data_IF_100344313869
#
_entry.id   IF_100344313869
#
_cell.length_a   1.000
_cell.length_b   1.000
_cell.length_c   1.000
_cell.angle_alpha   90.00
_cell.angle_beta   90.00
_cell.angle_gamma   90.00
#
_symmetry.space_group_name_H-M   'P 1'
#
loop_
_entity.id
_entity.type
_entity.pdbx_description
1 polymer ?
#
# COMPACT_ATOMS: atom_id res chain seq x y z
N UNK A 1 -34.44 0.35 3.58
CA UNK A 1 -33.38 1.21 4.69
C UNK A 1 -32.37 0.63 4.89
N UNK A 2 -31.15 1.35 3.81
CA UNK A 2 -29.87 0.84 3.91
C UNK A 2 -29.22 1.27 4.23
N UNK A 3 -27.86 0.70 4.92
CA UNK A 3 -26.62 2.17 5.21
C UNK A 3 -25.84 2.11 4.30
N UNK A 4 -25.26 3.47 3.51
CA UNK A 4 -24.59 3.73 3.20
C UNK A 4 -23.22 3.42 3.31
N UNK A 5 -22.07 2.50 2.68
CA UNK A 5 -20.67 2.28 2.45
C UNK A 5 -19.74 3.49 2.76
N UNK A 6 -19.51 3.95 3.96
CA UNK A 6 -18.29 4.79 3.69
C UNK A 6 -17.00 3.85 3.15
N UNK A 7 -16.54 3.96 1.57
CA UNK A 7 -15.52 3.64 1.16
C UNK A 7 -14.46 4.82 2.67
N UNK A 8 -13.38 3.90 3.39
CA UNK A 8 -12.79 4.32 3.95
C UNK A 8 -11.94 5.71 2.74
N UNK A 9 -12.02 6.47 1.74
CA UNK A 9 -11.24 7.23 1.81
C UNK A 9 -11.14 7.73 2.84
N UNK A 10 -9.50 8.08 3.02
CA UNK A 10 -8.80 8.43 3.87
C UNK A 10 -8.58 9.90 3.39
N UNK A 11 -9.37 11.11 3.21
CA UNK A 11 -9.54 12.40 3.23
C UNK A 11 -7.71 12.61 3.58
N UNK A 12 -7.11 12.46 2.43
CA UNK A 12 -5.77 12.88 2.48
C UNK A 12 -5.93 14.24 2.31
N UNK A 13 -6.04 15.25 3.01
CA UNK A 13 -5.92 16.74 2.45
C UNK A 13 -4.07 17.12 2.13
N UNK A 14 -4.26 16.86 1.05
CA UNK A 14 -3.46 17.51 -0.16
C UNK A 14 -3.14 18.91 -0.30
N UNK A 15 -2.03 19.34 0.90
CA UNK A 15 -1.57 21.17 0.21
C UNK A 15 -0.87 20.84 -0.98
N UNK A 16 -1.51 20.49 -1.95
CA UNK A 16 -0.88 20.69 -3.08
C UNK A 16 -0.59 22.05 -3.61
N UNK A 17 0.94 21.96 -3.41
CA UNK A 17 1.49 23.12 -4.44
C UNK A 17 0.83 22.90 -6.16
N UNK A 18 0.18 24.27 -6.71
CA UNK A 18 -0.34 24.16 -7.75
C UNK A 18 0.74 24.42 -8.67
N UNK A 19 1.49 23.50 -9.19
CA UNK A 19 2.20 23.54 -10.41
C UNK A 19 1.30 22.97 -11.58
N UNK A 20 1.12 23.81 -12.51
CA UNK A 20 0.57 23.88 -13.55
C UNK A 20 0.46 22.68 -14.03
N UNK A 21 -0.37 21.90 -14.02
CA UNK A 21 -0.91 20.48 -14.74
C UNK A 21 -0.18 20.45 -15.84
N UNK A 22 0.55 20.45 -16.96
CA UNK A 22 0.68 20.12 -18.53
C UNK A 22 -1.15 19.70 -18.81
N UNK A 23 -1.79 20.74 -20.09
CA UNK A 23 -2.80 20.00 -20.08
C UNK A 23 -2.90 18.94 -21.24
N UNK A 24 -3.76 18.04 -20.78
CA UNK A 24 -4.31 17.10 -21.56
C UNK A 24 -4.92 17.11 -22.51
N UNK A 25 -4.47 16.48 -23.99
CA UNK A 25 -4.91 16.44 -25.28
C UNK A 25 -5.20 15.15 -25.78
N UNK A 26 -6.45 14.86 -26.40
CA UNK A 26 -6.17 13.59 -27.22
C UNK A 26 -6.37 13.90 -28.76
N UNK A 27 -5.96 13.04 -29.34
CA UNK A 27 -5.90 13.49 -30.34
C UNK A 27 -7.51 13.18 -31.39
N UNK A 28 -7.45 13.42 -32.23
CA UNK A 28 -9.52 13.27 -32.82
C UNK A 28 -9.45 11.64 -33.26
N UNK A 29 -8.29 11.06 -33.72
CA UNK A 29 -8.46 10.23 -34.14
C UNK A 29 -8.41 8.83 -33.26
N UNK A 30 -8.16 9.01 -31.63
CA UNK A 30 -8.25 8.35 -30.50
C UNK A 30 -9.95 8.64 -30.28
N UNK A 31 -10.67 9.60 -30.28
CA UNK A 31 -11.66 10.37 -29.82
C UNK A 31 -12.91 9.21 -31.05
N UNK A 32 -11.93 9.34 -32.06
CA UNK A 32 -13.05 8.50 -33.05
C UNK A 32 -13.53 7.18 -32.87
N UNK A 33 -11.56 6.64 -32.59
CA UNK A 33 -11.94 5.07 -32.14
C UNK A 33 -12.93 5.00 -31.05
N UNK A 34 -13.07 5.56 -29.84
CA UNK A 34 -13.52 5.58 -28.61
C UNK A 34 -14.75 5.40 -29.15
N UNK A 35 -15.63 6.94 -29.77
CA UNK A 35 -17.09 7.03 -30.25
C UNK A 35 -17.61 5.67 -30.81
N UNK A 36 -16.64 4.77 -31.24
CA UNK A 36 -16.94 3.76 -32.00
C UNK A 36 -18.12 2.59 -30.95
N UNK A 37 -17.72 2.94 -29.68
CA UNK A 37 -18.23 2.46 -28.33
C UNK A 37 -19.33 2.74 -27.54
N UNK A 38 -18.38 4.16 -27.76
CA UNK A 38 -19.12 5.16 -26.47
C UNK A 38 -19.52 6.17 -27.04
N UNK A 39 -20.53 6.28 -27.86
CA UNK A 39 -21.79 7.57 -28.50
C UNK A 39 -21.58 9.24 -28.05
N UNK A 40 -21.94 9.00 -27.12
CA UNK A 40 -21.57 10.40 -26.49
C UNK A 40 -20.22 11.25 -26.77
N UNK A 41 -19.19 10.26 -27.23
CA UNK A 41 -17.83 11.01 -27.56
C UNK A 41 -17.68 11.56 -28.79
N UNK A 42 -18.95 11.20 -29.42
CA UNK A 42 -18.87 12.10 -31.30
C UNK A 42 -19.05 13.29 -31.00
N UNK A 43 -19.55 14.04 -30.02
CA UNK A 43 -19.36 15.63 -29.83
C UNK A 43 -17.94 16.11 -29.72
N UNK A 44 -17.04 15.25 -29.15
CA UNK A 44 -15.69 15.61 -29.40
C UNK A 44 -15.09 15.37 -30.22
N UNK A 45 -15.42 14.04 -30.89
CA UNK A 45 -14.65 13.15 -32.11
C UNK A 45 -15.01 14.13 -33.19
N UNK A 46 -16.50 14.67 -33.61
CA UNK A 46 -17.05 15.13 -34.39
C UNK A 46 -16.64 17.22 -34.87
N UNK A 47 -15.44 17.56 -33.56
CA UNK A 47 -15.67 19.01 -33.85
C UNK A 47 -14.78 19.22 -34.40
N UNK A 48 -14.28 18.73 -35.56
CA UNK A 48 -12.83 18.79 -36.54
C UNK A 48 -11.41 19.63 -36.56
N UNK A 49 -11.35 19.56 -34.96
CA UNK A 49 -10.38 19.69 -34.36
C UNK A 49 -8.98 18.40 -34.61
N UNK A 50 -7.63 18.58 -34.58
CA UNK A 50 -6.88 17.53 -34.69
C UNK A 50 -6.54 17.00 -33.30
N UNK A 51 -6.75 17.41 -32.15
CA UNK A 51 -6.93 17.44 -31.07
C UNK A 51 -7.99 18.20 -29.89
N UNK A 52 -8.17 17.43 -28.92
CA UNK A 52 -9.14 17.86 -28.02
C UNK A 52 -8.65 18.02 -26.67
N UNK A 53 -8.28 18.90 -26.49
CA UNK A 53 -7.93 19.12 -24.39
C UNK A 53 -9.07 19.24 -23.69
N UNK A 54 -8.36 19.23 -22.09
CA UNK A 54 -9.26 19.22 -21.13
C UNK A 54 -10.32 20.43 -20.70
N UNK A 55 -9.66 21.76 -21.40
CA UNK A 55 -10.56 22.87 -21.09
C UNK A 55 -11.67 22.90 -21.79
N UNK A 56 -11.55 21.93 -23.01
CA UNK A 56 -13.00 21.97 -24.04
C UNK A 56 -13.44 20.71 -24.01
N UNK A 57 -13.10 19.83 -23.26
CA UNK A 57 -13.99 18.13 -22.86
C UNK A 57 -14.73 18.47 -21.60
N UNK A 58 -14.25 19.35 -20.96
CA UNK A 58 -14.15 19.34 -19.09
C UNK A 58 -13.64 18.02 -18.39
N UNK A 59 -13.65 18.57 -16.85
CA UNK A 59 -12.93 17.81 -16.34
C UNK A 59 -13.23 16.35 -16.12
N UNK A 60 -14.60 16.07 -16.01
CA UNK A 60 -15.07 14.49 -16.01
C UNK A 60 -14.61 13.89 -17.09
N UNK A 61 -15.22 14.04 -18.50
CA UNK A 61 -14.99 13.60 -19.67
C UNK A 61 -13.29 13.27 -19.84
N UNK A 62 -12.94 14.10 -19.53
CA UNK A 62 -11.27 14.70 -19.73
C UNK A 62 -10.63 12.91 -18.62
N UNK A 63 -11.01 12.78 -17.75
CA UNK A 63 -11.04 11.51 -16.61
C UNK A 63 -11.15 9.94 -17.56
N UNK A 64 -12.47 10.56 -18.07
CA UNK A 64 -13.06 9.23 -18.22
C UNK A 64 -12.34 8.55 -19.98
N UNK A 65 -11.92 9.71 -20.28
CA UNK A 65 -11.57 9.42 -21.83
C UNK A 65 -9.71 9.19 -21.39
N UNK A 66 -9.38 9.23 -20.58
CA UNK A 66 -7.76 9.07 -19.83
C UNK A 66 -8.28 7.67 -19.80
N UNK A 67 -9.24 7.40 -18.73
CA UNK A 67 -9.25 6.07 -18.31
C UNK A 67 -9.59 4.98 -19.18
N UNK A 68 -10.61 5.22 -20.54
CA UNK A 68 -10.85 4.07 -21.29
C UNK A 68 -9.19 4.00 -22.63
N UNK A 69 -9.21 5.13 -22.80
CA UNK A 69 -7.55 5.28 -23.43
C UNK A 69 -6.44 4.06 -22.65
N UNK A 70 -6.32 3.89 -20.83
CA UNK A 70 -5.67 3.14 -20.59
C UNK A 70 -6.22 1.88 -20.72
N UNK A 71 -7.83 1.44 -20.42
CA UNK A 71 -8.35 0.28 -20.55
C UNK A 71 -7.98 -0.72 -21.94
N UNK A 72 -8.01 0.40 -22.89
CA UNK A 72 -7.65 0.07 -24.65
C UNK A 72 -6.48 -0.74 -24.72
N UNK A 73 -5.86 -0.11 -24.02
CA UNK A 73 -4.00 -0.74 -23.98
C UNK A 73 -4.16 -1.77 -23.30
N UNK A 74 -4.17 -2.02 -22.21
CA UNK A 74 -4.39 -2.57 -21.25
C UNK A 74 -4.38 -4.16 -21.48
N UNK A 75 -2.92 -5.18 -21.89
CA UNK A 75 -3.09 -6.50 -22.01
C UNK A 75 -3.40 -7.38 -20.78
N UNK A 76 -4.40 -8.40 -20.83
CA UNK A 76 -3.99 -9.16 -19.76
C UNK A 76 -2.73 -10.26 -19.37
N UNK A 77 -2.54 -10.06 -18.25
CA UNK A 77 -1.20 -10.95 -18.17
C UNK A 77 -0.89 -12.05 -18.69
N UNK A 78 -0.66 -12.97 -19.57
CA UNK A 78 -0.16 -14.58 -18.88
C UNK A 78 0.62 -15.09 -17.42
N UNK A 79 -0.42 -15.00 -16.84
CA UNK A 79 -0.56 -15.44 -15.39
C UNK A 79 0.11 -16.77 -15.51
N UNK A 80 0.12 -17.59 -16.45
CA UNK A 80 -0.01 -19.27 -16.63
C UNK A 80 1.41 -19.42 -16.30
N UNK A 81 2.65 -18.97 -16.01
CA UNK A 81 3.97 -19.18 -15.53
C UNK A 81 3.91 -19.36 -13.72
N UNK A 82 2.80 -18.38 -13.35
CA UNK A 82 3.57 -18.50 -12.05
C UNK A 82 2.54 -19.65 -11.37
N UNK A 83 3.42 -20.54 -11.26
CA UNK A 83 3.21 -21.87 -10.82
C UNK A 83 2.30 -21.91 -8.80
N UNK A 84 1.54 -21.39 -8.76
CA UNK A 84 1.02 -21.06 -7.08
C UNK A 84 -0.24 -21.01 -6.55
N UNK A 85 -0.70 -21.86 -6.16
CA UNK A 85 -2.31 -22.02 -5.50
C UNK A 85 -2.62 -20.74 -4.99
N UNK A 86 -1.73 -19.70 -5.03
CA UNK A 86 -2.04 -18.15 -4.65
C UNK A 86 -3.01 -17.36 -5.51
N UNK A 87 -4.19 -17.41 -5.03
CA UNK A 87 -5.30 -16.35 -5.35
C UNK A 87 -5.70 -14.88 -6.09
N UNK A 88 -3.89 -14.87 -6.10
CA UNK A 88 -3.49 -13.17 -7.20
C UNK A 88 -3.31 -13.93 -8.53
N UNK A 89 -3.08 -15.04 -8.64
CA UNK A 89 -3.09 -15.82 -10.30
C UNK A 89 -4.63 -16.38 -10.38
N UNK A 90 -5.88 -16.10 -9.84
CA UNK A 90 -6.54 -16.70 -10.16
C UNK A 90 -7.21 -15.77 -11.40
N UNK A 91 -8.12 -16.19 -12.32
CA UNK A 91 -8.41 -15.33 -13.06
C UNK A 91 -10.51 -14.89 -13.15
N UNK A 92 -10.84 -14.08 -12.64
CA UNK A 92 -12.44 -13.48 -12.78
C UNK A 92 -12.79 -13.56 -14.31
N UNK A 93 -12.13 -13.60 -15.43
CA UNK A 93 -12.04 -13.43 -16.77
C UNK A 93 -11.37 -14.17 -17.59
N UNK A 94 -11.74 -14.93 -18.58
CA UNK A 94 -10.49 -15.40 -19.56
C UNK A 94 -10.04 -15.00 -20.85
N UNK A 95 -11.06 -13.61 -20.74
CA UNK A 95 -10.58 -12.85 -22.09
C UNK A 95 -9.60 -12.30 -22.29
N UNK A 96 -8.56 -12.02 -23.53
CA UNK A 96 -7.04 -11.81 -23.62
C UNK A 96 -7.13 -10.31 -23.14
N UNK A 97 -8.24 -9.41 -23.57
CA UNK A 97 -7.99 -7.86 -23.55
C UNK A 97 -9.38 -7.38 -23.11
N UNK A 98 -8.81 -6.50 -22.21
CA UNK A 98 -9.54 -5.92 -21.60
C UNK A 98 -10.42 -4.91 -22.11
N UNK A 99 -10.04 -4.41 -22.93
CA UNK A 99 -10.90 -3.51 -24.04
C UNK A 99 -12.67 -3.82 -24.84
N UNK A 100 -12.11 -5.41 -24.98
CA UNK A 100 -13.51 -5.98 -25.51
C UNK A 100 -14.13 -6.48 -24.75
N UNK A 101 -13.63 -7.05 -23.23
CA UNK A 101 -14.48 -7.67 -21.89
C UNK A 101 -15.55 -6.14 -22.04
N UNK A 102 -14.94 -4.68 -21.76
CA UNK A 102 -15.41 -3.74 -21.34
C UNK A 102 -16.29 -3.55 -22.24
N UNK A 103 -15.80 -3.16 -23.47
CA UNK A 103 -17.21 -2.60 -24.42
C UNK A 103 -18.19 -3.50 -24.91
N UNK A 104 -18.12 -5.22 -24.44
CA UNK A 104 -19.54 -5.34 -25.07
C UNK A 104 -20.35 -5.68 -23.95
N UNK A 105 -20.10 -4.75 -22.51
CA UNK A 105 -20.64 -4.43 -21.11
C UNK A 105 -20.86 -3.84 -20.87
N UNK A 106 -20.58 -2.41 -21.26
CA UNK A 106 -20.66 -0.98 -20.82
C UNK A 106 -20.16 -0.14 -22.78
N UNK A 107 -21.73 1.01 -22.93
CA UNK A 107 -21.49 1.34 -24.24
C UNK A 107 -22.03 3.18 -23.27
N UNK A 108 -22.07 3.66 -22.56
CA UNK A 108 -22.50 4.42 -21.88
C UNK A 108 -21.58 5.25 -20.41
N UNK A 109 -21.85 6.37 -19.95
CA UNK A 109 -21.94 6.87 -18.88
C UNK A 109 -22.83 7.70 -17.92
N UNK A 110 -22.91 7.75 -17.48
CA UNK A 110 -24.55 8.73 -16.83
C UNK A 110 -23.50 9.85 -15.86
N UNK A 111 -23.22 11.06 -16.20
CA UNK A 111 -22.02 11.66 -14.92
C UNK A 111 -23.11 12.65 -14.22
N UNK A 112 -24.44 12.44 -14.24
CA UNK A 112 -25.80 13.47 -13.30
C UNK A 112 -26.36 12.48 -12.44
N UNK A 113 -25.28 11.21 -12.11
CA UNK A 113 -25.97 10.37 -11.02
C UNK A 113 -26.31 10.51 -9.87
N UNK A 114 -28.23 11.16 -10.03
CA UNK A 114 -28.80 11.70 -8.97
C UNK A 114 -29.35 10.63 -7.70
N UNK A 115 -29.17 8.90 -8.42
CA UNK A 115 -28.86 8.54 -7.08
C UNK A 115 -27.40 8.07 -6.24
N UNK A 116 -26.60 8.64 -6.59
CA UNK A 116 -25.12 8.54 -5.90
C UNK A 116 -25.52 8.51 -3.98
N UNK A 117 -25.29 7.44 -3.44
CA UNK A 117 -25.02 7.91 -2.16
C UNK A 117 -23.81 8.32 -1.42
N UNK A 118 -23.64 8.86 -0.53
CA UNK A 118 -22.22 9.58 0.21
C UNK A 118 -21.45 7.98 0.25
N UNK A 119 -20.43 8.58 -0.19
CA UNK A 119 -19.25 7.07 -0.47
C UNK A 119 -19.39 6.15 -1.38
N UNK A 120 -20.17 6.12 -2.40
CA UNK A 120 -20.65 5.43 -3.64
C UNK A 120 -19.46 5.91 -4.78
N UNK A 121 -18.89 4.91 -4.95
CA UNK A 121 -17.72 5.42 -6.36
C UNK A 121 -18.47 5.26 -7.87
N UNK A 122 -19.16 4.57 -7.95
CA UNK A 122 -19.67 4.18 -8.92
C UNK A 122 -21.31 3.18 -8.73
N UNK A 123 -21.97 2.92 -9.76
CA UNK A 123 -23.22 1.87 -9.75
C UNK A 123 -23.98 1.72 -11.31
N UNK A 124 -23.96 0.25 -11.68
CA UNK A 124 -25.31 -0.12 -12.17
C UNK A 124 -26.34 -0.53 -12.04
N UNK A 125 -27.32 -0.50 -13.08
CA UNK A 125 -28.41 -1.26 -12.97
C UNK A 125 -28.40 -2.38 -13.74
N UNK A 126 -28.58 -3.67 -13.39
CA UNK A 126 -28.35 -4.84 -13.89
C UNK A 126 -29.33 -4.95 -14.89
N UNK A 127 -30.83 -4.47 -14.95
CA UNK A 127 -31.56 -4.52 -15.47
C UNK A 127 -31.77 -3.03 -16.59
N UNK A 128 -30.61 -2.35 -16.61
CA UNK A 128 -30.41 -1.30 -18.01
C UNK A 128 -28.68 -1.54 -18.32
N UNK A 129 -28.70 -2.70 -18.41
CA UNK A 129 -27.20 -2.77 -19.04
C UNK A 129 -26.75 -2.03 -20.34
N UNK A 130 -25.12 -2.24 -20.14
CA UNK A 130 -24.75 -1.02 -21.32
C UNK A 130 -24.27 0.64 -20.38
N UNK A 131 -25.28 0.60 -19.14
CA UNK A 131 -24.66 2.40 -18.92
C UNK A 131 -23.85 2.25 -17.27
N UNK A 132 -22.93 3.24 -17.27
CA UNK A 132 -22.55 3.21 -15.67
C UNK A 132 -22.63 4.31 -15.33
N UNK A 133 -23.39 4.60 -13.68
CA UNK A 133 -23.36 5.59 -13.45
C UNK A 133 -22.46 6.10 -12.39
N UNK A 134 -21.71 7.10 -12.93
CA UNK A 134 -19.94 7.53 -11.94
C UNK A 134 -20.48 8.81 -11.26
N UNK A 135 -20.72 8.49 -10.19
CA UNK A 135 -20.75 9.29 -9.09
C UNK A 135 -19.15 10.05 -8.41
N UNK A 136 -19.67 11.33 -7.31
CA UNK A 136 -18.31 12.31 -7.20
C UNK A 136 -16.93 11.62 -7.38
N UNK A 137 -17.21 10.47 -6.04
CA UNK A 137 -16.08 10.03 -5.61
C UNK A 137 -14.87 9.00 -6.63
N UNK A 138 -15.76 9.19 -7.87
CA UNK A 138 -15.22 8.41 -8.91
C UNK A 138 -13.37 9.32 -9.45
N UNK A 139 -14.29 10.77 -9.86
CA UNK A 139 -13.47 11.65 -9.98
C UNK A 139 -12.43 12.13 -9.06
N UNK A 140 -12.49 11.31 -8.16
CA UNK A 140 -11.30 11.86 -6.63
C UNK A 140 -10.54 10.78 -6.64
N UNK A 141 -10.76 9.25 -7.33
CA UNK A 141 -10.00 8.42 -7.12
C UNK A 141 -8.60 8.76 -8.30
N UNK A 142 -7.97 8.10 -8.05
CA UNK A 142 -6.03 7.91 -8.78
C UNK A 142 -6.56 7.34 -10.00
N UNK A 143 -6.59 7.88 -11.51
CA UNK A 143 -6.17 7.07 -12.49
C UNK A 143 -6.85 5.39 -12.71
N UNK A 144 -5.98 4.82 -11.50
CA UNK A 144 -6.06 3.48 -11.78
C UNK A 144 -7.14 3.05 -11.11
N UNK A 145 -7.54 3.12 -10.08
CA UNK A 145 -8.66 3.16 -9.31
C UNK A 145 -10.14 3.68 -10.11
N UNK A 146 -9.68 4.90 -10.63
CA UNK A 146 -10.59 4.51 -11.69
C UNK A 146 -11.06 3.44 -12.77
N UNK A 147 -10.34 2.75 -12.78
CA UNK A 147 -9.93 1.97 -14.73
C UNK A 147 -10.32 0.98 -13.19
N UNK A 148 -9.95 0.60 -12.32
CA UNK A 148 -10.80 -0.68 -11.42
C UNK A 148 -11.98 -0.87 -11.16
N UNK A 149 -12.80 0.45 -10.93
CA UNK A 149 -13.89 0.76 -10.73
C UNK A 149 -14.65 0.24 -12.33
N UNK A 150 -14.11 0.68 -13.17
CA UNK A 150 -14.83 0.64 -14.60
C UNK A 150 -14.96 -1.03 -14.76
N UNK A 151 -14.26 -1.49 -14.85
CA UNK A 151 -14.06 -3.15 -15.08
C UNK A 151 -14.68 -3.69 -13.74
N UNK A 152 -14.87 -3.00 -12.47
CA UNK A 152 -15.88 -3.77 -11.51
C UNK A 152 -17.23 -3.44 -11.64
N UNK A 153 -17.73 -2.21 -12.04
CA UNK A 153 -19.06 -2.00 -12.99
C UNK A 153 -19.36 -3.00 -13.51
N UNK A 154 -18.69 -2.94 -14.48
CA UNK A 154 -19.17 -3.64 -16.03
C UNK A 154 -19.41 -4.84 -15.72
N UNK A 155 -18.19 -6.11 -14.83
CA UNK A 155 -18.88 -7.40 -14.03
C UNK A 155 -20.46 -7.26 -13.01
N UNK A 156 -20.97 -6.92 -12.94
CA UNK A 156 -22.29 -6.33 -12.54
C UNK A 156 -23.21 -7.15 -13.35
N UNK A 157 -22.96 -6.25 -14.82
CA UNK A 157 -23.76 -6.63 -15.31
C UNK A 157 -23.88 -8.13 -15.77
N UNK A 158 -22.77 -9.08 -15.71
CA UNK A 158 -22.92 -10.55 -15.57
C UNK A 158 -23.33 -11.27 -14.69
N UNK A 159 -24.06 -10.34 -13.77
CA UNK A 159 -24.96 -10.80 -12.76
C UNK A 159 -24.19 -11.38 -11.02
N UNK A 160 -22.98 -10.39 -11.09
CA UNK A 160 -22.61 -11.00 -10.11
C UNK A 160 -22.97 -9.66 -8.89
N UNK A 161 -23.69 -10.05 -8.01
CA UNK A 161 -24.19 -9.16 -6.80
C UNK A 161 -22.13 -8.89 -6.08
N UNK A 162 -23.22 -7.69 -5.23
CA UNK A 162 -22.07 -8.35 -3.80
C UNK A 162 -22.78 -8.62 -2.46
N UNK A 163 -22.16 -9.29 -1.47
CA UNK A 163 -22.91 -9.64 0.15
C UNK A 163 -22.49 -9.17 0.92
N UNK A 164 -22.80 -9.28 2.41
CA UNK A 164 -22.71 -8.35 2.79
C UNK A 164 -21.20 -8.97 3.88
N UNK A 165 -20.48 -8.44 3.99
CA UNK A 165 -19.20 -8.48 4.34
C UNK A 165 -19.32 -8.75 6.25
N UNK A 166 -18.77 -10.20 6.42
CA UNK A 166 -18.56 -10.80 7.52
C UNK A 166 -17.29 -11.33 8.66
N UNK A 167 -16.44 -10.34 7.54
CA UNK A 167 -15.33 -10.19 7.95
C UNK A 167 -14.03 -8.87 7.98
N UNK A 168 -13.09 -8.79 8.51
CA UNK A 168 -12.48 -7.38 8.00
C UNK A 168 -12.83 -5.98 8.18
N UNK A 169 -12.25 -4.86 7.66
CA UNK A 169 -12.22 -3.19 7.74
C UNK A 169 -13.72 -3.24 7.67
N UNK A 170 -14.20 -4.13 6.79
CA UNK A 170 -15.21 -4.13 6.10
C UNK A 170 -16.81 -4.63 6.99
N UNK A 171 -16.30 -5.09 7.91
CA UNK A 171 -17.57 -6.09 8.85
C UNK A 171 -18.79 -5.41 8.85
N UNK A 172 -20.00 -6.06 8.36
CA UNK A 172 -21.26 -5.15 8.48
C UNK A 172 -21.57 -4.76 7.47
N UNK A 173 -20.82 -4.21 6.64
CA UNK A 173 -21.16 -3.82 5.25
C UNK A 173 -22.27 -4.59 4.25
N UNK A 174 -23.19 -3.61 3.96
CA UNK A 174 -23.98 -4.23 3.09
C UNK A 174 -23.22 -4.96 1.88
N UNK A 175 -23.32 -5.35 0.71
CA UNK A 175 -23.22 -5.28 -0.53
C UNK A 175 -21.49 -4.59 -0.58
N UNK A 176 -20.82 -4.96 -0.22
CA UNK A 176 -19.41 -4.30 0.32
C UNK A 176 -18.11 -5.80 -0.20
N UNK A 177 -18.36 -6.63 -0.13
CA UNK A 177 -17.78 -7.86 -0.13
C UNK A 177 -18.33 -8.74 -1.25
N UNK A 178 -17.86 -9.91 -2.10
CA UNK A 178 -17.63 -11.13 -2.57
C UNK A 178 -17.80 -12.37 -1.36
N UNK A 179 -18.26 -13.22 -1.82
CA UNK A 179 -18.13 -14.62 -0.84
C UNK A 179 -16.60 -15.04 -0.70
N UNK A 180 -16.31 -15.65 -1.82
CA UNK A 180 -15.35 -16.58 -2.26
C UNK A 180 -14.91 -15.46 -3.62
N UNK A 181 -13.35 -15.45 -3.54
CA UNK A 181 -12.89 -15.60 -4.83
C UNK A 181 -13.18 -16.28 -5.97
N UNK A 182 -13.20 -17.78 -5.49
CA UNK A 182 -13.61 -18.96 -6.69
C UNK A 182 -14.85 -18.40 -7.15
N UNK A 183 -15.84 -17.69 -6.92
CA UNK A 183 -17.06 -17.26 -7.33
C UNK A 183 -16.41 -16.25 -8.82
N UNK A 184 -15.44 -15.65 -8.80
CA UNK A 184 -15.50 -14.89 -9.95
C UNK A 184 -16.15 -13.42 -9.72
N UNK A 185 -16.64 -13.02 -8.71
CA UNK A 185 -17.22 -11.91 -8.53
C UNK A 185 -16.77 -10.72 -8.94
N UNK A 186 -17.64 -9.35 -8.11
CA UNK A 186 -16.49 -8.08 -9.13
C UNK A 186 -15.33 -7.81 -8.19
N UNK A 187 -15.15 -8.05 -6.97
CA UNK A 187 -13.97 -8.19 -6.33
C UNK A 187 -12.93 -8.80 -7.10
N UNK A 188 -13.46 -10.08 -7.84
CA UNK A 188 -12.29 -10.87 -8.53
C UNK A 188 -11.48 -10.32 -9.30
N UNK A 189 -12.50 -9.65 -10.26
CA UNK A 189 -11.95 -8.88 -11.40
C UNK A 189 -11.29 -7.78 -10.84
N UNK A 190 -11.55 -6.80 -9.67
CA UNK A 190 -10.58 -5.70 -9.39
C UNK A 190 -9.38 -6.38 -9.38
N UNK A 191 -8.91 -7.54 -8.32
CA UNK A 191 -7.88 -8.28 -8.55
C UNK A 191 -7.29 -8.30 -9.62
N UNK A 192 -7.87 -8.76 -10.32
CA UNK A 192 -7.26 -9.53 -11.91
C UNK A 192 -6.57 -8.44 -12.33
N UNK A 193 -7.28 -7.06 -12.38
CA UNK A 193 -6.98 -6.13 -13.07
C UNK A 193 -6.53 -5.54 -12.45
N UNK A 194 -5.67 -5.38 -11.15
CA UNK A 194 -4.96 -4.26 -10.35
C UNK A 194 -3.53 -5.56 -10.19
N UNK A 195 -3.43 -6.83 -10.68
CA UNK A 195 -2.35 -7.59 -10.55
C UNK A 195 -1.65 -7.04 -12.30
N UNK A 196 -2.69 -7.12 -13.23
CA UNK A 196 -2.19 -6.98 -14.06
C UNK A 196 -1.48 -5.52 -14.56
N UNK A 197 -1.98 -4.46 -14.31
CA UNK A 197 -1.68 -3.04 -13.85
C UNK A 197 -0.53 -3.03 -12.96
N UNK A 198 0.04 -3.92 -11.66
CA UNK A 198 1.19 -3.38 -11.16
C UNK A 198 2.41 -4.62 -11.72
N UNK A 199 1.96 -5.21 -12.70
CA UNK A 199 2.97 -6.28 -13.25
C UNK A 199 3.36 -5.95 -14.45
N UNK A 200 2.18 -5.95 -15.49
CA UNK A 200 2.99 -5.76 -16.86
C UNK A 200 2.77 -4.23 -17.75
N UNK A 201 2.17 -2.87 -17.06
CA UNK A 201 2.03 -1.95 -17.72
C UNK A 201 3.31 -1.36 -18.11
N UNK A 202 4.27 -1.26 -18.85
CA UNK A 202 5.71 -0.43 -19.38
C UNK A 202 5.17 0.99 -19.68
N UNK A 203 3.90 1.54 -19.43
CA UNK A 203 2.98 3.07 -20.09
C UNK A 203 2.42 3.31 -17.88
N UNK A 204 2.40 2.97 -17.20
CA UNK A 204 2.34 3.12 -15.57
C UNK A 204 3.87 3.12 -15.64
N UNK A 205 4.27 5.02 -14.53
CA UNK A 205 5.50 4.80 -13.72
C UNK A 205 5.09 3.60 -12.16
N UNK A 206 6.32 3.41 -11.52
CA UNK A 206 6.47 2.44 -10.47
C UNK A 206 5.87 2.70 -10.03
N UNK A 207 5.14 4.42 -9.03
CA UNK A 207 4.21 4.46 -7.51
C UNK A 207 3.21 4.29 -7.95
N UNK A 208 2.58 4.31 -9.71
CA UNK A 208 1.06 3.80 -10.05
C UNK A 208 0.81 2.26 -9.82
N UNK A 209 2.06 1.81 -10.12
CA UNK A 209 2.26 0.45 -10.35
C UNK A 209 1.93 -0.67 -8.81
N UNK A 210 2.46 0.32 -7.95
CA UNK A 210 2.48 -0.03 -6.31
C UNK A 210 1.29 0.36 -6.12
N UNK A 211 0.71 1.45 -6.70
CA UNK A 211 -0.91 1.23 -5.92
C UNK A 211 -1.64 0.56 -6.41
N UNK A 212 -1.43 -0.01 -7.39
CA UNK A 212 -2.32 -1.12 -8.19
C UNK A 212 -1.92 -2.24 -7.27
N UNK A 213 -1.03 -2.82 -6.95
CA UNK A 213 -0.01 -3.70 -6.26
C UNK A 213 -0.63 -3.90 -4.87
N UNK A 214 -0.89 -2.46 -4.06
CA UNK A 214 -1.37 -2.42 -2.97
C UNK A 214 -2.62 -2.40 -2.89
N UNK A 215 -3.48 -1.75 -3.62
CA UNK A 215 -5.23 -1.86 -4.28
C UNK A 215 -5.84 -3.65 -4.14
N UNK A 216 -4.45 -4.45 -4.92
CA UNK A 216 -4.56 -5.84 -5.13
C UNK A 216 -4.79 -6.49 -3.92
N UNK A 217 -3.75 -5.87 -2.98
CA UNK A 217 -3.28 -6.48 -1.32
C UNK A 217 -4.59 -6.36 -0.60
N UNK A 218 -5.04 -4.99 -0.82
CA UNK A 218 -6.20 -3.97 0.10
C UNK A 218 -7.85 -5.25 0.00
N UNK A 219 -8.20 -5.38 -1.33
CA UNK A 219 -9.62 -5.82 -2.06
C UNK A 219 -9.45 -7.41 -1.61
N UNK A 220 -8.22 -8.49 -1.39
CA UNK A 220 -8.04 -9.76 -0.88
C UNK A 220 -8.26 -9.57 0.17
N UNK A 221 -7.82 -9.05 1.12
CA UNK A 221 -8.28 -9.01 3.01
C UNK A 221 -9.17 -8.19 3.07
N UNK A 222 -9.50 -7.74 2.48
CA UNK A 222 -10.92 -6.64 2.87
C UNK A 222 -12.30 -7.03 1.94
N UNK A 223 -12.13 -7.68 1.19
CA UNK A 223 -13.28 -7.61 0.12
C UNK A 223 -14.16 -9.21 -0.15
N UNK A 224 -13.57 -10.30 0.88
CA UNK A 224 -14.05 -11.28 0.75
C UNK A 224 -14.10 -12.03 1.85
N UNK A 225 -15.46 -13.09 1.97
CA UNK A 225 -16.07 -13.13 3.56
C UNK A 225 -14.93 -14.15 3.49
N UNK A 226 -14.79 -15.10 2.91
CA UNK A 226 -13.92 -16.74 2.95
C UNK A 226 -12.36 -16.16 2.85
N UNK A 227 -11.70 -16.73 3.50
CA UNK A 227 -10.38 -16.59 2.90
C UNK A 227 -9.52 -16.62 2.27
N UNK A 228 -8.59 -15.61 1.70
CA UNK A 228 -8.00 -16.04 0.77
C UNK A 228 -6.87 -16.37 0.95
N UNK A 229 -6.02 -17.21 -0.13
CA UNK A 229 -4.31 -17.63 0.01
C UNK A 229 -3.64 -17.55 -0.73
N UNK A 230 -3.39 -16.08 -0.22
CA UNK A 230 -2.12 -15.02 -0.67
C UNK A 230 -0.84 -16.15 0.15
N UNK A 231 0.13 -15.94 -0.95
CA UNK A 231 0.97 -16.12 -0.40
C UNK A 231 1.95 -15.11 -0.12
N UNK A 232 2.62 -14.63 0.66
CA UNK A 232 3.44 -13.61 0.88
C UNK A 232 5.42 -14.29 1.53
N UNK A 233 5.88 -13.52 0.53
CA UNK A 233 7.12 -13.73 0.89
C UNK A 233 7.59 -12.47 1.98
N UNK A 234 8.70 -13.42 2.94
CA UNK A 234 8.65 -12.41 3.95
C UNK A 234 9.96 -12.60 4.38
N UNK A 235 10.76 -11.19 4.36
CA UNK A 235 12.37 -11.61 4.60
C UNK A 235 12.54 -9.96 5.08
N UNK A 236 14.18 -9.77 5.71
CA UNK A 236 14.58 -8.83 6.43
C UNK A 236 15.10 -8.05 5.00
N UNK A 237 15.33 -7.25 5.38
CA UNK A 237 16.43 -5.64 4.62
C UNK A 237 17.21 -5.19 6.12
N UNK A 238 18.12 -5.91 5.51
CA UNK A 238 19.56 -5.40 6.50
C UNK A 238 20.89 -4.31 6.00
N UNK A 239 21.22 -3.61 6.93
CA UNK A 239 22.26 -2.29 6.04
C UNK A 239 23.16 -2.71 7.49
N UNK A 240 24.15 -2.58 6.27
CA UNK A 240 25.54 -1.89 7.11
C UNK A 240 25.93 -1.03 7.44
N UNK A 241 27.38 -0.45 8.13
CA UNK A 241 28.24 0.49 7.99
C UNK A 241 28.02 1.48 6.90
N UNK A 242 28.37 0.76 6.05
CA UNK A 242 28.42 1.53 4.56
C UNK A 242 27.61 1.61 3.55
N UNK A 243 26.31 1.77 4.25
CA UNK A 243 25.08 2.11 3.12
C UNK A 243 24.62 1.04 2.23
N UNK A 244 25.08 -0.88 2.42
CA UNK A 244 24.74 -1.77 1.51
C UNK A 244 23.95 -2.80 2.38
N UNK A 245 22.88 -2.52 1.35
CA UNK A 245 21.43 -3.37 1.57
C UNK A 245 21.53 -4.75 1.15
N UNK A 246 21.15 -5.67 2.36
CA UNK A 246 20.94 -6.94 1.41
C UNK A 246 19.78 -7.73 2.40
N UNK A 247 19.18 -8.64 1.39
CA UNK A 247 17.84 -9.36 1.33
C UNK A 247 18.32 -10.62 2.73
N UNK A 248 17.96 -11.08 3.88
CA UNK A 248 17.97 -12.19 4.22
C UNK A 248 16.65 -12.51 5.00
N UNK A 249 16.20 -14.11 4.49
CA UNK A 249 15.31 -14.82 4.73
C UNK A 249 15.87 -15.68 5.64
N UNK A 250 15.35 -16.20 6.71
CA UNK A 250 15.71 -16.88 7.73
C UNK A 250 15.54 -18.56 7.32
N UNK A 251 14.28 -18.34 6.58
CA UNK A 251 14.05 -20.01 6.13
C UNK A 251 15.54 -20.10 5.14
N UNK A 252 16.23 -19.40 4.75
CA UNK A 252 17.75 -19.83 3.94
C UNK A 252 18.54 -19.72 4.69
N UNK A 253 18.37 -19.63 5.45
CA UNK A 253 19.96 -19.67 7.19
C UNK A 253 20.33 -19.04 6.89
N UNK A 254 21.66 -18.65 7.31
CA UNK A 254 22.24 -17.45 7.53
C UNK A 254 23.07 -16.41 6.43
N UNK A 255 22.27 -16.86 4.84
CA UNK A 255 22.85 -16.50 3.96
C UNK A 255 22.04 -14.64 3.42
N UNK A 256 22.61 -14.00 3.58
CA UNK A 256 22.55 -12.36 2.71
C UNK A 256 22.43 -12.39 1.50
N UNK A 257 21.44 -12.14 0.78
CA UNK A 257 22.23 -11.12 -0.69
C UNK A 257 22.10 -9.88 -0.80
N UNK A 258 23.26 -9.77 -1.40
CA UNK A 258 23.10 -7.73 -1.71
C UNK A 258 22.35 -7.53 -2.99
N UNK A 259 21.57 -6.34 -2.11
CA UNK A 259 19.81 -5.71 -3.15
C UNK A 259 20.62 -4.59 -3.93
N UNK A 260 21.64 -3.79 -3.07
CA UNK A 260 21.87 -2.26 -3.10
C UNK A 260 22.66 -1.49 -2.44
N UNK A 261 23.60 -0.65 -2.82
CA UNK A 261 24.36 0.27 -1.99
C UNK A 261 23.69 1.81 -1.94
N UNK A 262 23.55 2.18 -1.09
CA UNK A 262 23.30 3.69 -0.81
C UNK A 262 23.84 4.37 -0.64
N UNK A 263 23.76 5.28 -1.35
CA UNK A 263 24.45 7.22 -1.61
C UNK A 263 25.31 7.22 0.06
N UNK A 264 24.81 7.10 1.03
CA UNK A 264 24.56 7.56 2.64
C UNK A 264 23.79 6.37 3.44
N UNK A 265 24.51 5.79 4.50
CA UNK A 265 23.42 5.35 5.39
C UNK A 265 22.53 5.62 5.63
N UNK A 266 21.20 4.77 5.91
CA UNK A 266 20.10 5.55 6.39
C UNK A 266 19.11 4.11 7.43
N UNK A 267 18.15 5.17 8.07
CA UNK A 267 17.76 3.87 8.62
C UNK A 267 16.45 3.53 7.85
N UNK A 268 16.30 2.37 7.82
CA UNK A 268 14.81 1.69 6.63
C UNK A 268 13.88 1.05 7.05
N UNK A 269 13.08 1.75 6.63
CA UNK A 269 11.81 0.90 7.22
C UNK A 269 10.59 0.52 6.03
N UNK A 270 9.90 -0.95 5.99
CA UNK A 270 8.86 -1.28 5.46
C UNK A 270 7.90 -0.83 5.68
N UNK A 271 6.82 -0.03 4.66
CA UNK A 271 5.62 -0.06 4.76
C UNK A 271 4.81 0.08 3.45
N UNK A 272 4.17 -1.15 3.91
CA UNK A 272 3.61 -2.03 2.53
C UNK A 272 4.83 -2.29 1.61
N UNK A 273 4.46 -2.38 0.52
CA UNK A 273 5.19 -2.70 -0.53
C UNK A 273 6.16 -1.73 -0.69
N UNK A 274 6.53 -0.27 -0.23
CA UNK A 274 7.87 0.35 -0.71
C UNK A 274 8.57 0.57 0.73
N UNK A 275 10.12 1.16 0.53
CA UNK A 275 10.72 0.99 1.74
C UNK A 275 10.84 2.98 1.80
N UNK A 276 11.25 3.54 3.08
CA UNK A 276 11.53 4.39 3.21
C UNK A 276 12.50 4.93 4.08
N UNK A 277 13.52 5.25 3.26
CA UNK A 277 15.03 5.80 4.27
C UNK A 277 14.90 7.41 5.07
N UNK A 278 15.51 7.20 5.87
CA UNK A 278 15.86 7.89 6.92
C UNK A 278 17.35 8.38 6.91
N UNK A 279 18.47 8.90 5.89
CA UNK A 279 19.57 8.98 5.98
C UNK A 279 20.22 9.70 7.39
N UNK A 280 21.27 8.90 8.00
CA UNK A 280 22.05 8.99 9.08
C UNK A 280 22.43 10.46 9.27
N UNK A 281 22.64 11.25 8.29
CA UNK A 281 22.87 12.14 7.95
C UNK A 281 21.79 13.75 8.17
N UNK A 282 21.18 14.09 9.17
CA UNK A 282 20.34 14.61 9.51
C UNK A 282 20.27 16.21 8.81
N UNK A 283 21.19 16.73 7.77
CA UNK A 283 21.01 17.16 6.64
C UNK A 283 20.37 17.22 5.74
N UNK A 284 20.15 15.55 5.46
CA UNK A 284 19.31 15.34 3.97
C UNK A 284 17.92 14.83 4.56
N UNK A 285 17.52 14.82 3.55
CA UNK A 285 15.21 14.63 3.79
C UNK A 285 15.65 13.29 3.64
N UNK A 286 14.50 12.41 4.07
CA UNK A 286 13.65 10.98 4.12
C UNK A 286 13.03 11.13 2.73
N UNK A 287 13.68 10.15 1.91
CA UNK A 287 12.99 9.63 0.62
C UNK A 287 12.35 8.13 0.50
N UNK A 288 12.00 7.92 0.02
CA UNK A 288 10.95 6.33 -0.58
C UNK A 288 11.31 6.23 -1.59
N UNK A 289 11.54 4.99 -1.63
CA UNK A 289 11.54 4.12 -2.97
C UNK A 289 10.90 2.65 -3.24
N UNK A 290 10.29 2.36 -4.42
CA UNK A 290 9.79 1.46 -4.44
C UNK A 290 9.74 -0.22 -3.62
N UNK A 291 9.31 -1.25 -4.13
CA UNK A 291 9.77 -2.59 -4.08
C UNK A 291 10.87 -2.69 -4.70
N UNK A 292 10.51 -2.28 -5.80
CA UNK A 292 12.30 -2.72 -6.12
C UNK A 292 13.58 -1.80 -5.91
N UNK A 293 13.08 -0.81 -4.98
CA UNK A 293 14.73 -0.34 -4.38
C UNK A 293 15.25 0.58 -5.24
N UNK A 294 15.07 0.82 -6.56
CA UNK A 294 15.77 1.66 -7.30
C UNK A 294 14.83 2.75 -7.91
N UNK A 295 13.74 3.22 -7.86
CA UNK A 295 12.35 3.80 -8.54
C UNK A 295 12.05 4.31 -7.10
N UNK A 296 12.16 5.84 -7.28
CA UNK A 296 11.45 7.05 -6.27
C UNK A 296 9.96 6.73 -6.10
N UNK A 297 9.29 6.37 -5.04
CA UNK A 297 7.79 6.50 -4.80
C UNK A 297 7.27 7.78 -5.15
N UNK A 298 6.21 8.32 -5.65
CA UNK A 298 5.55 9.59 -5.67
C UNK A 298 5.09 10.51 -4.92
N UNK A 299 4.62 9.85 -3.23
CA UNK A 299 4.72 10.18 -1.93
C UNK A 299 5.38 9.06 -1.00
N UNK A 300 5.79 10.43 -0.12
CA UNK A 300 7.11 9.95 1.21
C UNK A 300 5.98 9.23 2.20
N UNK A 301 5.09 10.12 2.28
CA UNK A 301 3.69 9.63 3.57
C UNK A 301 4.38 10.67 4.70
N UNK A 302 3.38 10.32 5.53
CA UNK A 302 3.08 11.45 6.64
C UNK A 302 4.20 11.86 7.80
N UNK A 303 4.79 10.39 8.01
CA UNK A 303 6.11 10.63 8.92
C UNK A 303 6.96 10.88 8.19
N UNK A 304 7.28 10.58 6.94
CA UNK A 304 8.69 11.00 6.49
C UNK A 304 8.94 12.65 6.03
N UNK A 305 7.68 13.06 5.36
CA UNK A 305 7.12 14.54 5.21
C UNK A 305 7.23 14.85 6.57
N UNK A 306 6.94 14.80 7.28
CA UNK A 306 7.09 15.42 8.96
C UNK A 306 8.21 15.58 9.04
N UNK A 307 9.11 14.41 9.24
CA UNK A 307 10.90 14.45 9.45
C UNK A 307 11.29 15.59 8.33
N UNK A 308 10.97 15.34 7.32
CA UNK A 308 10.95 16.64 6.42
C UNK A 308 10.90 17.49 6.31
N UNK A 309 10.06 17.93 7.51
CA UNK A 309 9.63 19.27 7.34
C UNK A 309 10.12 20.20 8.92
N UNK A 310 10.64 18.98 9.49
CA UNK A 310 11.61 20.04 10.69
C UNK A 310 13.08 20.24 10.42
N UNK A 311 13.59 21.12 11.45
CA UNK A 311 15.00 21.83 11.73
C UNK A 311 16.18 20.90 11.49
N UNK A 312 16.97 20.79 10.83
CA UNK A 312 18.19 20.05 10.96
C UNK A 312 18.51 19.41 12.68
N UNK A 313 18.58 20.37 13.48
CA UNK A 313 18.48 19.76 15.07
C UNK A 313 17.69 19.02 15.54
N UNK A 314 16.42 19.05 14.80
CA UNK A 314 15.44 18.15 15.34
C UNK A 314 15.48 16.73 14.55
N UNK A 315 15.98 16.86 13.35
CA UNK A 315 16.41 15.28 12.64
C UNK A 315 17.04 14.44 13.17
N UNK A 316 18.45 15.26 13.66
CA UNK A 316 19.23 14.62 14.58
C UNK A 316 18.83 14.05 15.95
N UNK A 317 17.56 14.18 16.32
CA UNK A 317 17.37 13.31 17.35
C UNK A 317 15.93 11.77 16.73
N UNK A 318 16.37 11.46 15.93
CA UNK A 318 15.54 11.09 15.00
C UNK A 318 16.03 9.61 15.79
N UNK A 319 15.09 8.36 16.27
CA UNK A 319 15.76 7.30 16.80
C UNK A 319 14.83 6.23 15.62
N UNK A 320 13.29 6.49 15.32
CA UNK A 320 12.84 5.59 14.61
C UNK A 320 11.80 5.64 13.96
N UNK A 321 10.93 4.70 13.34
CA UNK A 321 9.40 5.13 12.83
C UNK A 321 8.92 3.59 12.89
N UNK A 322 7.88 3.67 13.60
CA UNK A 322 6.79 3.00 12.98
C UNK A 322 5.83 2.52 12.11
N UNK A 323 5.25 1.68 11.18
CA UNK A 323 4.32 2.27 10.19
C UNK A 323 3.11 1.05 10.57
N UNK A 324 3.41 -0.02 11.76
CA UNK A 324 2.32 -0.90 12.00
C UNK A 324 1.35 0.16 12.83
N UNK A 325 -0.18 -0.53 12.90
CA UNK A 325 -0.56 0.17 13.87
C UNK A 325 -1.51 1.52 13.72
N UNK A 326 -1.17 2.52 14.66
CA UNK A 326 -1.48 3.71 14.35
C UNK A 326 -0.20 4.28 13.79
N UNK A 327 0.89 3.71 13.44
CA UNK A 327 2.48 4.58 13.00
C UNK A 327 2.98 5.41 14.20
N UNK A 328 4.12 5.49 13.95
CA UNK A 328 4.44 6.82 14.90
C UNK A 328 6.40 6.93 14.48
N UNK A 329 6.46 8.14 14.96
CA UNK A 329 7.94 8.98 14.69
C UNK A 329 8.37 9.41 15.91
N UNK A 330 9.98 8.76 16.62
CA UNK A 330 10.40 8.60 17.47
C UNK A 330 11.48 9.64 17.33
N UNK A 331 11.73 10.97 18.26
CA UNK A 331 12.29 11.87 18.03
C UNK A 331 12.99 11.94 19.37
N UNK A 332 13.86 11.44 19.88
CA UNK A 332 14.25 11.43 21.22
C UNK A 332 13.31 11.12 22.32
N UNK A 333 12.67 12.04 23.31
CA UNK A 333 11.98 11.52 24.02
C UNK A 333 10.47 11.90 23.39
N UNK A 334 10.22 12.31 22.10
CA UNK A 334 8.91 13.02 21.41
C UNK A 334 8.27 11.78 20.80
N UNK A 335 7.31 11.47 21.12
CA UNK A 335 6.35 10.20 19.63
C UNK A 335 5.62 11.39 19.24
N UNK A 336 5.65 11.31 17.38
CA UNK A 336 4.09 11.67 17.00
C UNK A 336 3.80 10.25 16.21
N UNK A 337 2.26 10.09 16.26
CA UNK A 337 1.97 9.37 15.74
C UNK A 337 0.15 9.56 15.22
N UNK A 338 -0.58 9.17 14.49
CA UNK A 338 -1.58 9.04 13.82
C UNK A 338 -2.68 8.89 14.73
N UNK A 339 -3.67 9.99 15.21
CA UNK A 339 -5.01 9.55 16.30
C UNK A 339 -6.21 10.70 15.53
N UNK A 340 -7.10 9.68 15.48
CA UNK A 340 -8.09 10.28 14.63
C UNK A 340 -8.09 11.42 13.60
N UNK A 341 -8.91 11.72 13.41
CA UNK A 341 -8.97 13.39 12.03
C UNK A 341 -7.87 14.27 12.12
N UNK A 342 -7.11 14.22 12.88
CA UNK A 342 -6.59 15.77 13.56
C UNK A 342 -5.11 15.48 12.76
N UNK A 343 -5.32 14.09 12.19
CA UNK A 343 -3.46 13.48 11.35
C UNK A 343 -2.48 13.22 12.61
N UNK A 344 -1.62 13.58 12.26
CA UNK A 344 -0.04 13.87 12.91
C UNK A 344 -0.53 14.97 14.81
N UNK A 345 -0.26 13.84 15.73
CA UNK A 345 -0.49 14.58 17.22
C UNK A 345 0.60 13.55 18.17
N UNK A 346 1.34 14.67 18.72
CA UNK A 346 2.82 14.94 19.66
C UNK A 346 2.03 14.07 20.94
N UNK A 347 2.70 13.13 21.44
CA UNK A 347 2.32 11.94 22.62
C UNK A 347 3.46 13.12 23.27
N UNK A 348 3.23 13.56 24.69
CA UNK A 348 3.55 14.31 25.40
C UNK A 348 4.92 13.53 26.31
N UNK A 349 5.69 14.39 26.36
CA UNK A 349 7.08 13.02 27.21
C UNK A 349 6.06 12.84 28.65
N UNK A 350 5.45 13.67 29.26
CA UNK A 350 5.02 13.27 30.93
C UNK A 350 3.86 12.06 30.77
N UNK A 351 3.61 11.55 29.31
CA UNK A 351 2.61 10.11 29.60
C UNK A 351 3.92 8.97 29.92
N UNK A 352 4.84 9.14 29.46
CA UNK A 352 6.08 8.55 29.74
C UNK A 352 6.80 8.54 31.11
N UNK A 353 6.93 7.78 31.87
CA UNK A 353 7.60 7.46 33.39
C UNK A 353 9.06 7.31 32.87
N UNK A 354 9.90 6.90 32.08
CA UNK A 354 11.16 6.77 31.13
C UNK A 354 11.35 7.53 29.83
N UNK A 355 12.59 7.86 29.48
CA UNK A 355 12.78 8.30 28.40
C UNK A 355 12.81 7.01 27.38
N UNK A 356 11.94 7.43 25.87
CA UNK A 356 11.84 6.90 25.22
C UNK A 356 13.54 6.24 24.51
N UNK A 357 13.83 5.16 24.47
CA UNK A 357 15.05 4.49 23.53
C UNK A 357 15.46 3.97 21.89
N UNK A 358 13.92 3.41 21.79
CA UNK A 358 13.64 2.42 20.96
C UNK A 358 12.43 2.17 20.16
N UNK A 359 11.98 1.96 19.01
CA UNK A 359 10.63 0.90 18.68
C UNK A 359 11.16 -0.29 17.72
N UNK A 360 10.28 -1.05 18.45
CA UNK A 360 10.35 -2.23 17.92
C UNK A 360 9.00 -3.08 17.31
N UNK A 361 8.81 -3.88 16.51
CA UNK A 361 7.95 -4.91 16.27
C UNK A 361 8.41 -6.04 17.08
N UNK A 362 7.49 -6.88 17.61
CA UNK A 362 7.25 -8.10 18.90
C UNK A 362 5.92 -8.79 19.04
N UNK A 363 5.99 -9.79 19.48
CA UNK A 363 5.00 -10.47 19.68
C UNK A 363 4.75 -10.84 21.35
N UNK A 364 4.00 -9.63 22.03
CA UNK A 364 4.18 -9.81 23.47
C UNK A 364 3.07 -10.91 24.13
N UNK A 365 2.21 -11.29 23.03
CA UNK A 365 1.05 -12.43 23.40
C UNK A 365 0.80 -13.77 23.04
N UNK A 366 2.11 -14.16 22.21
CA UNK A 366 2.15 -14.94 21.13
C UNK A 366 1.73 -15.51 20.13
N UNK A 367 0.75 -13.71 19.68
CA UNK A 367 -0.24 -14.03 18.77
C UNK A 367 -0.17 -12.95 17.41
N UNK A 368 -0.46 -11.97 18.44
CA UNK A 368 0.24 -10.32 17.47
C UNK A 368 1.09 -10.09 17.38
N UNK A 369 1.21 -9.39 15.93
CA UNK A 369 2.69 -8.58 15.86
C UNK A 369 2.25 -6.67 16.40
N UNK A 370 3.14 -6.54 17.40
CA UNK A 370 2.86 -5.10 17.70
C UNK A 370 3.78 -4.06 17.66
N UNK A 371 3.76 -2.66 17.24
CA UNK A 371 4.47 -1.90 17.45
C UNK A 371 4.82 -1.32 18.53
N UNK A 372 5.48 -1.51 19.36
CA UNK A 372 5.97 -1.12 20.46
C UNK A 372 7.31 0.00 21.07
N UNK A 373 7.17 0.94 21.93
CA UNK A 373 8.16 1.66 22.42
C UNK A 373 9.15 0.99 23.38
N UNK A 374 10.24 1.51 22.95
CA UNK A 374 11.62 0.76 24.19
C UNK A 374 11.54 2.11 24.88
N UNK A 375 11.20 1.74 26.46
CA UNK A 375 11.96 2.73 27.41
C UNK A 375 13.46 2.69 27.84
N UNK A 376 14.01 3.58 28.20
CA UNK A 376 15.22 3.18 28.63
C UNK A 376 16.11 2.04 29.99
N UNK A 377 14.79 1.01 30.80
CA UNK A 377 14.53 0.53 31.12
C UNK A 377 14.53 -1.31 30.49
N UNK A 378 14.33 -1.21 29.32
CA UNK A 378 14.38 -1.98 28.23
C UNK A 378 12.27 -2.07 28.60
N UNK A 379 11.82 -1.70 29.36
CA UNK A 379 10.23 -1.51 29.39
C UNK A 379 9.60 -1.43 27.89
N UNK A 380 8.29 -2.05 27.76
CA UNK A 380 7.86 -1.81 26.23
C UNK A 380 6.48 -0.89 26.87
N UNK A 381 5.90 -0.45 25.65
CA UNK A 381 5.24 0.53 26.04
C UNK A 381 3.90 1.08 24.66
N UNK A 382 2.58 0.27 25.09
CA UNK A 382 1.58 0.35 24.01
C UNK A 382 1.40 2.11 23.70
N UNK A 383 1.01 1.80 22.80
CA UNK A 383 0.36 3.64 22.28
C UNK A 383 -0.75 2.77 21.57
N UNK A 384 -2.06 3.38 21.79
CA UNK A 384 -3.33 3.90 21.19
C UNK A 384 -4.06 5.23 21.05
N UNK A 385 -5.19 4.67 20.50
CA UNK A 385 -5.85 6.16 19.88
C UNK A 385 -7.46 5.87 20.59
N UNK A 386 -7.74 5.86 21.21
CA UNK A 386 -8.96 6.27 22.21
C UNK A 386 -10.05 7.16 21.60
N UNK A 387 -11.04 6.04 21.62
CA UNK A 387 -12.34 6.65 20.96
C UNK A 387 -12.66 8.29 21.06
N UNK A 388 -12.03 8.91 22.08
CA UNK A 388 -11.86 10.60 22.16
C UNK A 388 -11.04 11.34 21.47
N UNK A 389 -10.43 10.45 20.93
CA UNK A 389 -9.11 10.68 20.17
C UNK A 389 -7.98 11.47 20.63
N UNK A 390 -7.57 10.97 21.48
CA UNK A 390 -6.60 11.07 22.75
C UNK A 390 -5.58 9.88 22.23
N UNK A 391 -4.33 10.08 23.01
CA UNK A 391 -4.08 9.08 23.17
C UNK A 391 -4.26 8.51 24.24
N UNK A 392 -3.45 6.95 24.58
CA UNK A 392 -3.12 6.44 25.88
C UNK A 392 -2.24 5.76 25.49
N UNK A 393 -0.74 5.68 26.69
CA UNK A 393 0.67 5.41 26.81
C UNK A 393 -0.14 4.23 27.31
N UNK A 394 0.28 3.03 27.79
CA UNK A 394 0.05 1.87 28.48
C UNK A 394 2.08 0.80 28.70
N UNK A 395 2.31 1.51 29.72
CA UNK A 395 3.33 0.60 29.95
C UNK A 395 3.09 -0.79 30.33
N UNK A 396 3.46 -2.10 29.64
CA UNK A 396 3.77 -3.31 30.00
C UNK A 396 4.68 -4.12 30.65
N UNK A 397 3.91 -4.83 31.42
CA UNK A 397 5.23 -5.89 32.25
C UNK A 397 6.26 -6.70 31.57
N UNK A 398 6.43 -6.24 30.39
CA UNK A 398 7.28 -6.61 29.55
C UNK A 398 8.55 -5.90 29.04
N UNK A 399 9.75 -6.56 28.93
CA UNK A 399 10.96 -6.26 29.03
C UNK A 399 12.03 -6.84 27.73
N UNK A 400 12.50 -5.93 27.27
CA UNK A 400 13.74 -6.05 26.02
C UNK A 400 15.11 -6.00 26.94
N UNK A 401 16.15 -6.65 26.27
CA UNK A 401 17.42 -6.33 26.33
C UNK A 401 17.65 -4.67 26.34
N UNK A 402 18.46 -3.88 27.30
CA UNK A 402 18.29 -2.58 27.17
C UNK A 402 19.75 -1.87 26.06
N UNK A 403 20.25 -2.46 25.50
CA UNK A 403 21.19 -2.92 23.95
C UNK A 403 20.23 -3.38 23.00
N UNK A 404 18.72 -3.98 22.83
CA UNK A 404 17.99 -3.84 21.73
C UNK A 404 18.18 -3.10 21.22
N UNK A 405 18.51 -2.53 19.93
CA UNK A 405 18.24 -1.84 18.87
C UNK A 405 17.12 -1.73 17.98
N UNK A 406 16.64 -2.77 17.13
CA UNK A 406 15.44 -3.27 16.41
C UNK A 406 15.12 -4.96 17.16
N UNK A 407 13.62 -4.63 16.85
CA UNK A 407 13.30 -6.22 16.74
C UNK A 407 11.81 -6.21 15.94
N UNK A 408 12.22 -7.46 14.95
CA UNK A 408 10.79 -7.77 14.23
C UNK A 408 10.33 -9.18 13.97
N UNK A 409 9.38 -9.41 14.06
CA UNK A 409 8.89 -11.08 14.10
C UNK A 409 8.62 -11.33 12.70
N UNK A 410 9.08 -12.41 12.40
CA UNK A 410 8.83 -13.73 11.44
C UNK A 410 8.24 -14.64 11.60
N UNK A 411 7.31 -14.99 11.50
CA UNK A 411 6.45 -15.89 11.94
C UNK A 411 6.15 -16.07 13.59
N UNK A 412 6.88 -16.95 14.11
CA UNK A 412 6.52 -17.14 14.91
C UNK A 412 7.77 -17.04 16.29
N UNK A 413 8.78 -16.24 15.20
CA UNK A 413 10.07 -15.80 16.12
C UNK A 413 10.37 -14.67 15.94
N UNK A 414 10.76 -14.39 17.25
CA UNK A 414 11.42 -12.68 16.67
C UNK A 414 12.86 -12.31 16.70
N UNK A 415 13.26 -11.78 15.63
CA UNK A 415 14.81 -11.54 15.47
C UNK A 415 15.12 -10.08 16.21
N UNK A 416 16.01 -9.50 16.45
CA UNK A 416 16.58 -8.54 17.20
C UNK A 416 18.25 -7.97 16.70
N UNK A 417 18.12 -7.25 17.06
CA UNK A 417 19.02 -5.79 16.31
C UNK A 417 19.75 -5.33 17.27
N UNK A 418 21.10 -5.62 17.88
CA UNK A 418 21.55 -5.41 18.89
C UNK A 418 22.51 -3.31 18.64
N UNK A 419 22.23 -2.84 19.46
CA UNK A 419 23.21 -1.77 18.92
C UNK A 419 24.96 -1.82 18.79
N UNK A 420 25.43 -3.14 19.14
CA UNK A 420 26.61 -3.96 18.80
C UNK A 420 26.59 -4.25 17.23
N UNK A 421 25.49 -4.21 16.76
CA UNK A 421 25.13 -4.31 15.49
C UNK A 421 25.25 -5.92 15.09
N UNK A 422 24.70 -7.03 16.12
CA UNK A 422 24.70 -8.32 16.11
C UNK A 422 22.95 -8.36 15.40
N UNK A 423 22.68 -9.73 15.40
CA UNK A 423 22.00 -10.13 15.17
C UNK A 423 21.48 -10.98 15.62
N UNK A 424 20.21 -12.00 16.23
CA UNK A 424 19.85 -12.81 17.27
C UNK A 424 18.56 -12.56 17.22
N UNK A 425 18.57 -14.29 17.21
CA UNK A 425 16.73 -14.63 17.81
C UNK A 425 16.33 -14.36 19.02
N UNK A 426 15.11 -13.63 19.53
CA UNK A 426 14.81 -13.12 20.61
C UNK A 426 14.00 -14.35 21.24
N UNK A 427 14.24 -14.91 22.12
CA UNK A 427 13.20 -15.42 23.25
C UNK A 427 12.68 -14.93 23.79
N UNK A 428 10.94 -15.23 24.33
CA UNK A 428 10.44 -14.69 25.03
C UNK A 428 9.71 -15.31 26.49
N UNK A 429 10.02 -15.14 27.40
CA UNK A 429 9.96 -15.87 28.70
C UNK A 429 9.33 -14.89 29.56
N UNK A 430 7.98 -15.33 30.08
CA UNK A 430 6.83 -14.68 31.22
C UNK A 430 7.41 -13.23 30.88
N UNK A 431 7.31 -12.38 29.52
CA UNK A 431 7.34 -11.11 29.55
C UNK A 431 8.65 -10.54 28.97
N UNK A 432 9.84 -11.29 29.18
CA UNK A 432 11.17 -11.40 29.23
C UNK A 432 11.68 -11.41 27.86
N UNK A 433 11.92 -10.83 27.21
CA UNK A 433 12.53 -11.11 25.84
C UNK A 433 14.50 -10.95 26.31
N UNK A 434 15.12 -12.07 25.98
CA UNK A 434 16.36 -12.71 26.33
C UNK A 434 16.83 -12.78 24.49
N UNK A 435 18.53 -12.32 24.58
CA UNK A 435 19.38 -12.84 22.95
C UNK A 435 19.26 -14.55 23.33
N UNK A 436 19.06 -15.10 22.30
CA UNK A 436 19.04 -16.40 21.96
C UNK A 436 20.32 -16.78 21.03
N UNK A 437 19.95 -17.13 19.90
CA UNK A 437 21.10 -17.82 18.88
C UNK A 437 21.51 -16.55 18.24
N UNK A 438 22.82 -16.12 18.14
CA UNK A 438 23.66 -14.70 17.27
C UNK A 438 23.15 -15.52 15.90
N UNK A 439 23.10 -14.83 14.73
CA UNK A 439 22.64 -15.38 13.51
C UNK A 439 24.37 -14.36 12.57
N UNK A 440 25.12 -15.62 11.99
CA UNK A 440 26.35 -15.69 11.65
C UNK A 440 26.15 -15.39 10.23
N UNK A 441 26.41 -14.09 9.49
CA UNK A 441 26.05 -14.04 8.51
C UNK A 441 27.29 -14.52 7.86
N UNK A 442 27.54 -15.47 6.54
CA UNK A 442 28.83 -15.68 5.93
C UNK A 442 29.12 -14.59 4.65
N UNK A 443 30.07 -14.31 4.35
CA UNK A 443 30.90 -13.67 4.03
C UNK A 443 30.24 -11.92 3.67
N UNK A 444 29.75 -11.65 5.38
CA UNK A 444 29.39 -9.88 5.17
C UNK A 444 30.59 -9.88 6.32
N UNK A 445 31.61 -8.92 5.97
CA UNK A 445 32.77 -8.18 7.00
C UNK A 445 32.00 -6.71 7.32
N UNK A 446 31.46 -6.55 8.64
CA UNK A 446 30.89 -5.05 9.25
C UNK A 446 29.88 -5.78 10.09
N UNK A 447 29.44 -4.27 10.68
CA UNK A 447 28.51 -3.97 11.51
C UNK A 447 26.95 -3.82 11.08
N UNK A 448 25.98 -4.32 11.21
CA UNK A 448 25.01 -3.99 11.14
C UNK A 448 24.25 -2.92 11.56
N UNK A 449 23.78 -2.14 11.20
CA UNK A 449 23.44 -0.96 11.75
C UNK A 449 21.41 -0.34 11.50
N UNK A 450 20.90 -1.63 10.77
CA UNK A 450 19.86 -1.59 10.62
C UNK A 450 18.82 -2.90 10.19
N UNK A 451 17.73 -2.99 10.34
CA UNK A 451 16.90 -3.72 9.88
C UNK A 451 15.61 -3.86 9.66
N UNK A 452 14.53 -4.40 8.70
CA UNK A 452 13.60 -3.95 8.66
C UNK A 452 12.55 -5.19 8.05
N UNK A 453 11.40 -5.69 8.73
CA UNK A 453 10.69 -6.51 8.15
C UNK A 453 10.25 -6.41 6.49
N UNK A 454 10.27 -6.89 5.44
CA UNK A 454 9.80 -6.65 4.07
C UNK A 454 8.19 -7.85 4.17
N UNK A 455 7.54 -7.67 3.76
CA UNK A 455 6.18 -8.05 3.72
C UNK A 455 5.65 -8.40 2.26
N UNK A 456 5.86 -8.81 1.36
CA UNK A 456 5.56 -8.66 -0.14
C UNK A 456 4.73 -10.31 -0.94
N UNK A 457 3.99 -9.54 -1.61
CA UNK A 457 3.12 -10.82 -1.98
C UNK A 457 4.35 -11.73 -2.81
N UNK A 458 3.93 -13.34 -3.31
CA UNK A 458 4.92 -13.54 -3.83
C UNK A 458 4.61 -13.85 -5.00
N UNK A 459 4.00 -13.43 -5.69
CA UNK A 459 3.65 -13.09 -7.20
C UNK A 459 4.56 -11.93 -8.22
N UNK A 460 4.96 -10.70 -6.72
CA UNK A 460 5.48 -9.61 -7.63
C UNK A 460 7.31 -10.07 -7.33
N UNK A 461 7.23 -10.75 -6.51
CA UNK A 461 8.85 -11.38 -6.35
C UNK A 461 9.53 -12.29 -7.45
N UNK A 462 8.18 -13.29 -8.09
CA UNK A 462 8.50 -14.33 -8.82
C UNK A 462 8.88 -12.99 -10.17
N UNK A 463 7.84 -11.97 -10.49
CA UNK A 463 7.81 -11.50 -11.53
C UNK A 463 8.85 -10.30 -11.61
N UNK A 464 9.32 -9.72 -10.65
CA UNK A 464 10.87 -9.48 -10.75
C UNK A 464 11.90 -10.34 -11.01
N UNK A 465 11.82 -11.80 -10.80
CA UNK A 465 13.04 -12.55 -11.44
C UNK A 465 13.02 -12.67 -12.54
N UNK A 466 11.63 -12.79 -13.52
CA UNK A 466 11.94 -12.90 -15.02
C UNK A 466 12.03 -11.59 -15.44
N UNK A 467 11.49 -10.24 -15.07
CA UNK A 467 12.15 -9.33 -15.72
C UNK A 467 13.50 -8.65 -15.99
N UNK A 468 14.18 -9.62 -15.06
CA UNK A 468 15.72 -9.57 -15.20
C UNK A 468 16.58 -10.28 -15.65
N UNK A 469 15.67 -11.12 -16.16
CA UNK A 469 15.96 -12.04 -17.95
C UNK A 469 16.13 -11.61 -18.60
#
# INVERSE_FOLDING_TARGET
>A
MRSAILFGAILISSIAAHTATAETCFSNQTLQELSQNFKQLKTFADSGKPEICSKEMGPQWTQIVETLVDLRELSIPDLSGFKTQDDFSKKAVDEKAWWNYFTTRANAFDLNGKSCRQGVVAYVYPFLPGVINLCEVFYQQPRIGRLETLLHEVRHFDGYGHVTCTQGALFGSKGACDNNINDKGSYAISIQANVALGLLSERFDEGTKAFARASALFVMYNQFNEKTNVKIHKDFLVENESGEIYSWDPKKGDKVSRIKKLREPARIFTAGLETIFYPMDPTKKAYRLNDDLESNASRLGMFADHYNSLPVSERAQFIGAGYNTNGSLLLKNKVTSLCGEKGLQAIPASAFDEPMVSMISVIPDGHTVRDMLVGQSGRLYETTCTLNRMYAVYPLDHYVPSNLYRAFPLENTSYGLSTSGEIYVLNEDQGRYSYGEMINFSGHTGKWIEMSQRVMPYLYVEAQSVASH
#
